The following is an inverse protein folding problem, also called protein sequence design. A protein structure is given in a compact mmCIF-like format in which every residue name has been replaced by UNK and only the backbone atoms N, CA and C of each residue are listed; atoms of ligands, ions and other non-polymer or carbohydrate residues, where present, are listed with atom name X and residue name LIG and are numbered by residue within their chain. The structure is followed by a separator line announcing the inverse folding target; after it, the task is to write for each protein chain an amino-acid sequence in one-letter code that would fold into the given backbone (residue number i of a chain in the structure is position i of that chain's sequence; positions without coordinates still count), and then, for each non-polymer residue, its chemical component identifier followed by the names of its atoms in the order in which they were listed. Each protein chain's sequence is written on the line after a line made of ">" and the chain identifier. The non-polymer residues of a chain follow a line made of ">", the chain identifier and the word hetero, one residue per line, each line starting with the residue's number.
data_IF_906399873505
#
_entry.id   IF_906399873505
#
_cell.length_a   1.000
_cell.length_b   1.000
_cell.length_c   1.000
_cell.angle_alpha   90.00
_cell.angle_beta   90.00
_cell.angle_gamma   90.00
#
_symmetry.space_group_name_H-M   'P 1'
#
loop_
_entity.id
_entity.type
_entity.pdbx_description
1 polymer ?
#
# COMPACT_ATOMS: atom_id res chain seq x y z
N UNK A 1 5.46 -17.44 -3.08
CA UNK A 1 6.64 -17.08 -2.83
C UNK A 1 7.01 -15.64 -2.04
N UNK A 2 6.51 -15.50 -0.58
CA UNK A 2 6.54 -13.91 -0.58
C UNK A 2 7.14 -12.93 -0.52
N UNK A 3 8.53 -12.64 -1.27
CA UNK A 3 8.97 -11.97 -2.09
C UNK A 3 8.02 -11.97 -3.39
N UNK A 4 7.26 -12.38 -4.07
CA UNK A 4 6.25 -12.42 -5.25
C UNK A 4 5.13 -11.89 -4.89
N UNK A 5 4.62 -11.75 -3.39
CA UNK A 5 3.55 -11.78 -3.10
C UNK A 5 3.88 -10.05 -2.17
N UNK A 6 4.69 -9.97 -2.17
CA UNK A 6 5.21 -8.28 -1.38
C UNK A 6 4.63 -7.81 -2.49
N UNK A 7 5.67 -7.94 -3.73
CA UNK A 7 5.80 -7.31 -5.13
C UNK A 7 4.30 -7.19 -5.74
N UNK A 8 3.39 -7.96 -6.09
CA UNK A 8 2.19 -8.01 -6.25
C UNK A 8 1.38 -7.05 -5.79
N UNK A 9 1.58 -7.32 -4.05
CA UNK A 9 0.74 -6.45 -3.62
C UNK A 9 1.03 -4.70 -4.13
N UNK A 10 2.67 -4.84 -3.73
CA UNK A 10 2.55 -3.12 -4.05
C UNK A 10 2.29 -2.73 -5.58
N UNK A 11 2.16 -3.38 -6.52
CA UNK A 11 1.89 -3.20 -7.88
C UNK A 11 -0.05 -2.48 -7.72
N UNK A 12 -0.54 -3.80 -6.45
CA UNK A 12 -2.12 -3.72 -6.43
C UNK A 12 -2.14 -2.31 -6.22
N UNK A 13 -1.36 -1.83 -4.72
CA UNK A 13 -0.88 -0.48 -4.33
C UNK A 13 -1.12 0.53 -4.91
N UNK A 14 0.13 0.76 -5.62
CA UNK A 14 0.44 1.66 -6.78
C UNK A 14 -1.25 2.08 -8.17
N UNK A 15 -1.49 0.50 -8.42
CA UNK A 15 -3.06 0.72 -9.42
C UNK A 15 -4.00 1.73 -8.38
N UNK A 16 -3.76 1.11 -6.86
CA UNK A 16 -4.96 1.39 -6.80
C UNK A 16 -4.79 3.65 -6.41
N UNK A 17 -3.57 4.14 -6.09
CA UNK A 17 -3.45 5.81 -5.63
C UNK A 17 -4.16 6.22 -6.71
N UNK A 18 -3.94 5.86 -8.06
CA UNK A 18 -4.34 7.09 -9.02
C UNK A 18 -6.37 6.85 -8.76
N UNK A 19 -6.95 5.93 -8.50
CA UNK A 19 -8.24 5.43 -8.77
C UNK A 19 -8.66 6.28 -7.48
N UNK A 20 -8.45 6.09 -6.10
CA UNK A 20 -9.01 7.04 -5.06
C UNK A 20 -8.53 8.82 -5.36
N UNK A 21 -7.19 9.02 -5.78
CA UNK A 21 -7.10 10.25 -6.33
C UNK A 21 -8.31 10.93 -7.04
N UNK A 22 -8.32 10.38 -8.05
CA UNK A 22 -9.69 10.57 -9.05
C UNK A 22 -11.06 10.39 -8.82
N UNK A 23 -11.45 9.54 -7.80
CA UNK A 23 -12.78 9.91 -7.13
C UNK A 23 -12.80 10.55 -6.00
N UNK A 24 -11.75 10.82 -5.36
CA UNK A 24 -11.57 12.03 -4.14
C UNK A 24 -11.96 13.20 -5.09
N UNK A 25 -11.33 13.61 -6.35
CA UNK A 25 -11.32 14.82 -7.26
C UNK A 25 -12.81 14.58 -7.70
N UNK A 26 -13.75 13.48 -8.17
CA UNK A 26 -14.70 13.78 -8.60
C UNK A 26 -15.83 14.19 -7.12
N UNK A 27 -15.30 13.58 -6.45
CA UNK A 27 -16.35 13.84 -5.12
C UNK A 27 -16.22 15.53 -5.00
N UNK A 28 -15.29 16.08 -4.78
CA UNK A 28 -14.88 17.42 -4.71
C UNK A 28 -15.82 18.43 -5.70
N UNK A 29 -15.52 17.93 -6.87
CA UNK A 29 -16.61 18.17 -7.91
C UNK A 29 -18.08 18.24 -7.90
N UNK A 30 -18.77 17.77 -7.22
CA UNK A 30 -20.06 17.48 -7.03
C UNK A 30 -20.85 17.94 -5.81
N UNK A 31 -19.15 18.31 -5.04
CA UNK A 31 -19.48 18.73 -3.16
C UNK A 31 -20.26 17.52 -2.29
N UNK A 32 -19.97 16.44 -2.38
CA UNK A 32 -20.20 14.72 -1.85
C UNK A 32 -18.89 15.15 -1.17
N UNK A 33 -19.15 15.68 0.51
CA UNK A 33 -18.16 15.66 1.28
C UNK A 33 -18.22 14.20 2.07
N UNK A 34 -19.03 13.34 2.23
CA UNK A 34 -18.67 12.11 2.87
C UNK A 34 -18.31 11.48 2.28
N UNK A 35 -18.69 10.91 1.07
CA UNK A 35 -17.80 10.10 -0.59
C UNK A 35 -16.07 10.57 -0.39
N UNK A 36 -15.75 11.59 -0.57
CA UNK A 36 -14.81 12.04 -0.34
C UNK A 36 -13.56 11.87 1.35
N UNK A 37 -14.62 11.94 2.20
CA UNK A 37 -13.51 11.88 3.46
C UNK A 37 -13.22 10.56 3.33
N UNK A 38 -14.16 9.29 3.45
CA UNK A 38 -13.98 8.09 2.79
C UNK A 38 -12.68 7.88 2.11
N UNK A 39 -12.84 8.37 1.10
CA UNK A 39 -11.51 7.73 0.17
C UNK A 39 -10.42 8.47 0.78
N UNK A 40 -10.60 9.25 1.10
CA UNK A 40 -8.76 10.28 1.87
C UNK A 40 -8.37 9.25 3.13
N UNK A 41 -9.55 8.52 4.05
CA UNK A 41 -9.09 8.02 4.95
C UNK A 41 -8.25 6.13 4.10
N UNK A 42 -9.16 6.00 2.75
CA UNK A 42 -8.78 4.51 2.13
C UNK A 42 -7.70 4.94 1.34
N UNK A 43 -7.06 6.51 1.20
CA UNK A 43 -5.70 6.60 0.50
C UNK A 43 -4.58 6.87 1.25
N UNK A 44 -5.02 7.52 2.30
CA UNK A 44 -3.81 7.53 3.83
C UNK A 44 -3.44 5.95 4.01
N UNK A 45 -4.38 5.10 4.31
CA UNK A 45 -4.03 4.01 4.35
C UNK A 45 -3.28 3.18 3.62
N UNK A 46 -3.64 3.48 2.48
CA UNK A 46 -3.23 2.65 1.06
C UNK A 46 -1.43 3.15 1.29
N UNK A 47 -1.42 4.29 1.40
CA UNK A 47 -0.12 4.75 1.49
C UNK A 47 0.50 4.24 3.10
N UNK A 48 0.06 4.00 4.17
CA UNK A 48 0.69 3.75 4.75
C UNK A 48 1.34 2.41 3.99
N UNK A 49 0.23 1.39 3.96
CA UNK A 49 0.59 -0.14 3.39
C UNK A 49 1.45 0.08 2.38
N UNK A 50 1.87 0.59 1.72
CA UNK A 50 3.13 0.98 0.25
C UNK A 50 4.31 1.20 1.12
N UNK A 51 4.22 1.83 2.32
CA UNK A 51 5.46 2.17 2.72
C UNK A 51 5.94 1.58 3.51
N UNK A 52 5.27 0.29 4.14
CA UNK A 52 5.40 -1.25 4.87
C UNK A 52 5.95 -1.76 3.77
N UNK A 53 5.17 -2.04 2.89
CA UNK A 53 5.96 -2.82 1.58
C UNK A 53 7.27 -2.58 1.43
N UNK A 54 7.59 -1.67 0.89
CA UNK A 54 8.33 -0.95 -0.07
C UNK A 54 9.72 -1.06 1.37
N UNK A 55 9.15 -0.80 2.76
CA UNK A 55 10.45 -1.30 3.89
C UNK A 55 10.60 -2.80 4.17
N UNK A 56 9.48 -3.46 3.50
CA UNK A 56 9.74 -4.89 3.64
C UNK A 56 10.64 -5.26 2.45
N UNK A 57 10.54 -4.89 1.37
CA UNK A 57 11.39 -5.20 0.10
C UNK A 57 12.87 -4.49 0.33
N UNK A 58 12.77 -3.54 1.18
CA UNK A 58 14.71 -2.98 1.25
C UNK A 58 15.07 -3.95 2.39
N UNK A 59 14.02 -4.64 3.45
CA UNK A 59 14.63 -5.87 4.09
C UNK A 59 15.38 -6.36 3.83
N UNK A 60 14.28 -7.21 2.92
CA UNK A 60 14.85 -8.54 2.13
C UNK A 60 16.33 -7.97 1.28
N UNK A 61 15.84 -7.15 0.56
CA UNK A 61 17.08 -6.71 -0.33
C UNK A 61 18.97 -6.53 0.68
N UNK A 62 18.57 -6.29 1.77
CA UNK A 62 19.71 -5.96 3.23
C UNK A 62 20.08 -7.15 3.49
N UNK A 63 19.16 -8.08 3.84
CA UNK A 63 19.28 -8.93 4.90
C UNK A 63 19.68 -10.21 3.87
N UNK A 64 18.76 -10.41 2.90
CA UNK A 64 18.88 -11.68 2.00
C UNK A 64 17.70 -12.54 2.12
N UNK A 65 17.07 -13.28 1.32
CA UNK A 65 15.51 -13.45 2.05
C UNK A 65 15.17 -14.90 2.81
N UNK A 66 16.51 -15.29 3.01
CA UNK A 66 16.58 -16.59 4.27
C UNK A 66 16.32 -15.91 5.22
N UNK A 67 17.35 -14.98 5.60
CA UNK A 67 17.36 -14.25 7.26
C UNK A 67 16.39 -13.26 6.94
N UNK A 68 15.60 -12.72 6.39
CA UNK A 68 14.21 -11.97 6.43
C UNK A 68 13.18 -13.15 6.49
N UNK A 69 13.33 -14.04 6.19
CA UNK A 69 12.39 -15.13 6.65
C UNK A 69 12.16 -15.74 8.26
N UNK A 70 13.73 -16.17 8.65
CA UNK A 70 13.45 -15.91 9.63
C UNK A 70 12.96 -15.19 10.50
N UNK A 71 12.93 -13.84 10.63
CA UNK A 71 12.68 -12.65 11.58
C UNK A 71 10.83 -13.19 11.27
N UNK A 72 10.54 -13.47 10.56
CA UNK A 72 9.11 -13.39 10.59
C UNK A 72 8.45 -14.85 11.05
N UNK A 73 9.58 -15.42 11.64
CA UNK A 73 8.40 -17.02 12.40
C UNK A 73 8.25 -17.43 13.87
N UNK A 74 8.82 -16.31 14.30
CA UNK A 74 8.12 -15.75 16.11
C UNK A 74 7.30 -14.68 16.14
N UNK A 75 6.02 -15.03 17.23
CA UNK A 75 4.82 -14.00 17.41
C UNK A 75 5.41 -13.30 18.16
#
# INVERSE_FOLDING_TARGET
>A
NPLELLKADLALELEALPVLRDAISYCESIRDSVSRRLFTDILDSEEEHIDWIETQLDLINRLGEANYLLTKIEE
#
